data_IF_366172587798
#
_entry.id   IF_366172587798
#
_cell.length_a   1.000
_cell.length_b   1.000
_cell.length_c   1.000
_cell.angle_alpha   90.00
_cell.angle_beta   90.00
_cell.angle_gamma   90.00
#
_symmetry.space_group_name_H-M   'P 1'
#
loop_
_entity.id
_entity.type
_entity.pdbx_description
1 polymer ?
#
# COMPACT_ATOMS: atom_id res chain seq x y z
N UNK A 1 -9.65 -22.31 -18.69
CA UNK A 1 -9.14 -20.49 -18.55
C UNK A 1 -7.92 -20.55 -18.07
N UNK A 2 -6.51 -20.86 -17.73
CA UNK A 2 -5.79 -20.03 -17.32
C UNK A 2 -5.58 -18.20 -16.96
N UNK A 3 -6.10 -17.87 -16.07
CA UNK A 3 -5.57 -16.59 -15.75
C UNK A 3 -4.03 -16.29 -15.28
N UNK A 4 -3.63 -15.74 -16.08
CA UNK A 4 -2.01 -14.93 -15.95
C UNK A 4 -2.08 -14.09 -14.88
N UNK A 5 -2.02 -14.44 -13.29
CA UNK A 5 -1.83 -13.28 -12.28
C UNK A 5 -0.70 -12.96 -12.59
N UNK A 6 -0.47 -11.02 -12.32
CA UNK A 6 0.56 -10.85 -12.39
C UNK A 6 1.34 -10.98 -11.12
N UNK A 7 2.65 -10.64 -10.69
CA UNK A 7 3.55 -11.16 -9.85
C UNK A 7 3.16 -10.25 -9.07
N UNK A 8 2.93 -8.51 -9.30
CA UNK A 8 2.70 -7.84 -8.49
C UNK A 8 1.13 -7.31 -8.75
N UNK A 9 0.86 -6.49 -7.37
CA UNK A 9 -0.51 -5.92 -8.10
C UNK A 9 -0.26 -4.51 -8.83
N UNK A 10 -1.07 -4.98 -9.87
CA UNK A 10 -0.89 -3.56 -11.54
C UNK A 10 -1.84 -2.64 -10.77
N UNK A 11 -3.16 -2.74 -9.73
CA UNK A 11 -3.52 -1.60 -9.15
C UNK A 11 -2.99 -1.13 -8.03
N UNK A 12 -2.11 -1.53 -7.49
CA UNK A 12 -0.72 -0.95 -6.06
C UNK A 12 0.12 -0.07 -7.24
N UNK A 13 0.70 -0.58 -8.40
CA UNK A 13 1.61 0.01 -9.31
C UNK A 13 0.89 1.16 -9.41
N UNK A 14 -0.53 1.19 -10.06
CA UNK A 14 -0.76 2.24 -10.89
C UNK A 14 -1.37 2.95 -9.69
N UNK A 15 -1.23 3.12 -8.43
CA UNK A 15 -1.86 4.12 -8.25
C UNK A 15 -0.19 4.83 -7.33
N UNK A 16 0.72 3.91 -6.84
CA UNK A 16 1.56 4.68 -6.78
C UNK A 16 2.29 5.73 -7.79
N UNK A 17 2.46 5.39 -9.36
CA UNK A 17 2.57 6.35 -10.11
C UNK A 17 1.61 7.79 -10.40
N UNK A 18 0.55 7.23 -9.85
CA UNK A 18 -0.60 8.32 -9.81
C UNK A 18 -0.51 9.35 -8.78
N UNK A 19 0.00 8.58 -7.62
CA UNK A 19 0.04 9.51 -6.23
C UNK A 19 1.55 10.24 -6.25
N UNK A 20 2.71 9.74 -7.20
CA UNK A 20 3.87 10.71 -8.00
C UNK A 20 3.71 11.77 -8.35
N UNK A 21 2.74 11.67 -9.32
CA UNK A 21 2.53 12.42 -10.14
C UNK A 21 1.37 13.54 -9.60
N UNK A 22 0.63 13.26 -8.86
CA UNK A 22 -0.11 14.05 -7.83
C UNK A 22 0.45 14.68 -7.03
N UNK A 23 1.39 14.31 -6.32
CA UNK A 23 2.42 15.00 -5.10
C UNK A 23 4.08 15.12 -5.36
N UNK A 24 3.92 15.08 -6.51
CA UNK A 24 5.60 15.80 -7.41
C UNK A 24 5.89 17.32 -7.01
N UNK A 25 7.04 17.38 -6.56
CA UNK A 25 7.43 18.95 -6.66
C UNK A 25 7.82 19.30 -8.18
N UNK A 26 6.49 20.26 -8.79
CA UNK A 26 7.52 20.52 -10.42
C UNK A 26 8.44 21.16 -10.21
N UNK A 27 8.80 22.23 -9.58
CA UNK A 27 9.82 22.93 -9.06
C UNK A 27 11.11 22.42 -9.37
N UNK A 28 11.24 20.95 -8.89
CA UNK A 28 12.52 20.02 -8.84
C UNK A 28 12.27 19.48 -9.94
N UNK A 29 13.57 19.52 -11.40
CA UNK A 29 13.87 19.03 -12.39
C UNK A 29 14.07 17.37 -12.48
N UNK A 30 14.29 17.13 -10.81
CA UNK A 30 14.61 15.72 -11.43
C UNK A 30 12.96 15.26 -11.43
N UNK A 31 13.12 13.11 -12.26
CA UNK A 31 12.34 13.14 -12.61
C UNK A 31 11.21 11.75 -11.60
N UNK A 32 10.46 11.63 -11.71
CA UNK A 32 9.61 10.37 -10.65
C UNK A 32 10.50 8.95 -11.57
N UNK A 33 10.81 8.47 -10.20
CA UNK A 33 11.93 7.41 -10.36
C UNK A 33 11.07 6.08 -10.29
N UNK A 34 11.18 5.33 -11.46
CA UNK A 34 10.56 3.42 -11.01
C UNK A 34 12.03 2.58 -11.09
N UNK A 35 11.73 2.39 -10.18
CA UNK A 35 13.23 0.89 -10.31
C UNK A 35 12.71 -0.51 -9.54
N UNK A 36 13.01 -1.44 -10.67
CA UNK A 36 12.32 -2.53 -10.26
C UNK A 36 13.97 -3.43 -9.86
N UNK A 37 13.61 -3.94 -8.56
CA UNK A 37 14.71 -4.59 -8.12
C UNK A 37 14.03 -5.81 -7.95
N UNK A 38 15.18 -7.29 -7.96
CA UNK A 38 14.99 -9.04 -7.71
C UNK A 38 13.48 -8.82 -6.99
N UNK A 39 13.57 -8.35 -5.81
CA UNK A 39 12.93 -8.50 -4.27
C UNK A 39 11.74 -7.23 -3.96
N UNK A 40 11.81 -6.33 -4.75
CA UNK A 40 10.92 -4.83 -5.27
C UNK A 40 10.91 -4.02 -6.06
N UNK A 41 9.75 -2.87 -6.36
CA UNK A 41 9.74 -2.19 -6.87
C UNK A 41 9.56 -0.95 -5.92
N UNK A 42 9.94 -0.31 -6.72
CA UNK A 42 10.24 1.36 -5.52
C UNK A 42 9.76 2.60 -6.85
N UNK A 43 8.85 3.10 -6.05
CA UNK A 43 8.55 4.68 -7.22
C UNK A 43 8.91 5.34 -6.48
N UNK A 44 9.53 6.73 -6.54
CA UNK A 44 9.94 8.01 -6.13
C UNK A 44 9.72 8.86 -6.60
N UNK A 45 9.40 9.89 -5.76
CA UNK A 45 8.64 11.31 -7.04
C UNK A 45 9.97 12.19 -5.67
N UNK A 46 10.23 13.41 -6.33
CA UNK A 46 10.75 14.71 -5.49
C UNK A 46 9.14 15.63 -4.72
N UNK A 47 10.02 16.06 -3.67
CA UNK A 47 8.76 16.99 -3.01
C UNK A 47 8.54 16.30 -1.62
N UNK A 48 9.07 15.50 -1.03
CA UNK A 48 8.98 15.35 0.52
C UNK A 48 7.29 14.88 0.69
N UNK A 49 6.91 15.49 2.14
CA UNK A 49 5.55 15.66 2.66
C UNK A 49 4.92 17.06 2.89
N UNK A 50 4.25 17.02 2.16
CA UNK A 50 3.73 18.66 1.50
C UNK A 50 2.72 19.63 2.93
N UNK A 51 3.13 20.74 3.49
CA UNK A 51 2.39 21.67 3.54
C UNK A 51 1.98 21.25 5.05
N UNK A 52 2.83 20.85 5.65
CA UNK A 52 3.15 20.43 7.13
C UNK A 52 2.23 18.72 7.75
N UNK A 53 2.00 18.20 6.54
CA UNK A 53 1.35 16.67 6.34
C UNK A 53 2.91 15.87 7.41
N UNK A 54 2.27 15.13 8.14
CA UNK A 54 3.49 14.16 9.17
C UNK A 54 3.23 12.89 8.34
N UNK A 55 4.27 12.14 8.94
CA UNK A 55 3.98 10.71 8.31
C UNK A 55 2.64 9.92 8.63
N UNK A 56 2.63 9.98 10.19
CA UNK A 56 1.28 9.14 10.87
C UNK A 56 0.07 9.80 9.66
N UNK A 57 -0.13 11.12 9.52
CA UNK A 57 -1.34 11.70 9.14
C UNK A 57 -1.19 10.93 7.77
N UNK A 58 0.18 11.00 6.47
CA UNK A 58 -0.45 9.92 5.78
C UNK A 58 -0.55 8.98 5.96
N UNK A 59 -0.16 8.05 6.91
CA UNK A 59 -0.32 6.84 6.99
C UNK A 59 -2.18 5.91 7.38
N UNK A 60 -2.68 7.85 8.35
CA UNK A 60 -4.13 7.69 8.54
C UNK A 60 -4.51 7.53 7.46
N UNK A 61 -4.91 8.38 6.09
CA UNK A 61 -5.22 8.49 4.68
C UNK A 61 -5.69 10.02 4.90
N UNK A 62 -4.90 10.84 5.37
CA UNK A 62 -5.04 12.58 5.03
C UNK A 62 -4.24 12.38 3.79
N UNK A 63 -4.51 13.61 3.27
CA UNK A 63 -3.33 13.79 1.89
C UNK A 63 -4.18 15.32 1.71
N UNK A 64 -2.63 15.79 1.32
CA UNK A 64 -3.02 17.39 0.76
C UNK A 64 -2.20 17.79 -0.76
N UNK A 65 -3.04 17.43 -1.48
CA UNK A 65 -2.49 17.37 -3.40
C UNK A 65 -2.03 18.55 -3.62
N UNK A 66 -0.48 18.05 -4.20
CA UNK A 66 0.33 19.48 -4.64
C UNK A 66 -0.44 19.76 -5.82
N UNK A 67 -0.18 19.05 -6.86
CA UNK A 67 -0.71 19.50 -8.49
C UNK A 67 -2.28 19.15 -8.84
N UNK A 68 -3.22 19.93 -8.28
CA UNK A 68 -4.64 19.80 -8.06
C UNK A 68 -5.35 19.83 -10.10
N UNK A 69 -4.70 20.22 -10.18
CA UNK A 69 -4.77 20.58 -12.16
C UNK A 69 -4.36 18.74 -12.69
N UNK A 70 -3.40 18.05 -12.24
CA UNK A 70 -3.17 16.85 -12.81
C UNK A 70 -4.02 15.70 -11.64
N UNK A 71 -4.47 16.15 -10.52
CA UNK A 71 -5.33 14.98 -10.29
C UNK A 71 -6.69 14.79 -10.01
N UNK A 72 -7.43 16.80 -10.89
CA UNK A 72 -8.11 16.30 -11.48
C UNK A 72 -8.37 15.71 -12.98
N UNK A 73 -7.27 15.63 -13.69
CA UNK A 73 -7.42 15.32 -15.06
C UNK A 73 -7.73 13.66 -14.81
N UNK A 74 -6.73 13.08 -14.10
CA UNK A 74 -7.19 11.77 -13.46
C UNK A 74 -8.42 11.36 -13.13
N UNK A 75 -8.37 12.28 -11.80
CA UNK A 75 -10.01 11.73 -12.02
C UNK A 75 -11.30 11.46 -12.86
N UNK A 76 -11.33 12.61 -13.55
CA UNK A 76 -12.10 12.75 -14.79
C UNK A 76 -11.87 11.24 -16.12
N UNK A 77 -10.54 11.06 -16.05
CA UNK A 77 -10.10 9.42 -16.56
C UNK A 77 -11.41 8.39 -15.48
N UNK A 78 -10.96 8.39 -14.82
CA UNK A 78 -11.97 7.49 -13.55
C UNK A 78 -10.42 6.88 -13.30
N UNK A 79 -8.95 7.66 -13.21
CA UNK A 79 -8.08 6.60 -12.08
C UNK A 79 -8.30 7.34 -10.76
N UNK A 80 -8.61 8.14 -10.35
CA UNK A 80 -8.74 8.59 -8.82
C UNK A 80 -10.43 8.12 -8.34
N UNK A 81 -10.23 7.57 -7.79
CA UNK A 81 -11.85 6.90 -7.06
C UNK A 81 -12.20 7.50 -5.68
N UNK A 82 -11.04 8.59 -4.84
CA UNK A 82 -11.52 9.01 -3.48
C UNK A 82 -9.95 9.21 -2.79
N UNK A 83 -10.09 10.74 -2.70
CA UNK A 83 -9.09 11.55 -2.20
C UNK A 83 -8.30 10.82 -0.47
N UNK A 84 -7.34 10.65 -0.45
CA UNK A 84 -6.74 10.36 0.83
C UNK A 84 -6.51 8.62 1.09
N UNK A 85 -7.22 8.26 -0.40
CA UNK A 85 -7.51 6.49 -0.12
C UNK A 85 -6.15 6.12 -0.68
N UNK A 86 -5.51 6.74 -1.38
CA UNK A 86 -4.35 5.58 -2.37
C UNK A 86 -3.43 5.10 -1.49
N UNK A 87 -2.97 5.55 -0.32
CA UNK A 87 -2.18 4.68 0.29
C UNK A 87 -2.72 3.51 1.01
N UNK A 88 -3.97 3.59 1.08
CA UNK A 88 -4.76 2.12 1.62
C UNK A 88 -4.80 1.11 0.95
N UNK A 89 -5.36 2.10 -0.57
CA UNK A 89 -5.11 1.11 -1.72
C UNK A 89 -4.17 0.21 -1.90
N UNK A 90 -2.91 1.19 -1.98
CA UNK A 90 -1.52 0.13 -2.26
C UNK A 90 -1.23 -0.92 -1.10
N UNK A 91 -1.54 -0.56 0.28
CA UNK A 91 -1.28 -1.74 1.25
C UNK A 91 -2.86 -2.55 1.01
N UNK A 92 -3.94 -2.25 0.98
CA UNK A 92 -4.54 -3.37 0.79
C UNK A 92 -4.37 -4.35 -0.12
N UNK A 93 -4.21 -3.85 -1.59
CA UNK A 93 -3.83 -4.71 -2.82
C UNK A 93 -2.59 -5.25 -2.29
N UNK A 94 -1.41 -4.91 -1.65
CA UNK A 94 -0.55 -6.00 -1.46
C UNK A 94 -0.95 -7.13 -0.58
N UNK A 95 -1.93 -6.36 0.61
CA UNK A 95 -2.44 -8.06 0.82
C UNK A 95 -3.18 -8.78 0.60
N UNK A 96 -3.77 -8.43 -0.58
CA UNK A 96 -4.92 -9.46 -1.11
C UNK A 96 -3.70 -9.74 -2.16
N UNK A 97 -2.70 -10.08 -2.31
CA UNK A 97 -1.35 -10.83 -3.13
C UNK A 97 -0.83 -11.60 -2.51
N UNK A 98 -0.71 -10.98 -1.07
CA UNK A 98 0.09 -11.92 0.05
C UNK A 98 1.89 -11.58 -0.12
N UNK A 99 1.51 -10.47 -0.52
CA UNK A 99 3.08 -9.62 -0.72
C UNK A 99 3.18 -8.79 1.44
N UNK A 100 4.05 -8.90 1.24
CA UNK A 100 4.99 -7.94 2.51
C UNK A 100 4.39 -6.50 2.54
N UNK A 101 4.53 -5.75 3.36
CA UNK A 101 3.72 -4.56 3.66
C UNK A 101 4.42 -3.88 2.94
N UNK A 102 3.87 -3.15 2.27
CA UNK A 102 5.08 -1.77 1.52
C UNK A 102 5.31 -0.53 2.07
N UNK A 103 6.40 -0.49 1.97
CA UNK A 103 7.21 0.45 2.90
C UNK A 103 7.28 2.25 2.34
N UNK A 104 6.83 3.17 3.20
CA UNK A 104 6.55 4.27 2.63
C UNK A 104 8.03 5.12 3.27
N UNK A 105 8.85 6.18 2.73
CA UNK A 105 9.76 6.26 2.90
C UNK A 105 9.80 7.85 2.60
N UNK A 106 10.20 9.08 3.56
CA UNK A 106 10.21 10.54 3.29
C UNK A 106 12.04 10.72 3.68
N UNK A 107 12.86 11.20 2.53
CA UNK A 107 13.96 11.48 2.94
C UNK A 107 14.99 12.55 1.60
N UNK A 108 15.52 13.36 2.06
CA UNK A 108 15.82 14.30 1.44
C UNK A 108 15.06 14.97 0.75
N UNK A 109 14.53 15.55 0.70
CA UNK A 109 12.75 15.95 0.41
C UNK A 109 12.28 15.07 -0.73
N UNK A 110 12.43 13.47 -0.91
CA UNK A 110 11.95 12.51 -1.83
C UNK A 110 10.69 12.21 -0.88
N UNK A 111 10.06 11.25 -2.05
CA UNK A 111 8.70 10.76 -1.08
C UNK A 111 8.65 9.32 -2.25
N UNK A 112 8.91 8.15 -1.25
CA UNK A 112 9.25 6.62 -1.89
C UNK A 112 8.38 5.69 -1.61
N UNK A 113 7.57 4.71 -2.28
CA UNK A 113 6.86 3.93 -1.89
C UNK A 113 7.10 2.40 -2.63
N UNK A 114 7.72 1.61 -1.73
CA UNK A 114 8.28 0.10 -2.09
C UNK A 114 7.38 -0.60 -1.41
N UNK A 115 7.49 -1.58 -3.11
CA UNK A 115 6.18 -2.96 -3.26
C UNK A 115 7.20 -4.00 -3.37
N UNK A 116 7.12 -4.89 -1.92
CA UNK A 116 8.16 -6.22 -2.28
C UNK A 116 7.23 -7.24 -2.70
N UNK A 117 7.96 -8.01 -3.31
CA UNK A 117 7.52 -9.42 -3.66
C UNK A 117 7.66 -10.53 -3.03
N UNK A 118 7.48 -11.48 -3.04
CA UNK A 118 6.95 -12.68 -1.95
C UNK A 118 8.01 -13.33 -1.50
N UNK A 119 8.84 -13.25 -2.11
CA UNK A 119 9.87 -13.68 -1.51
C UNK A 119 11.35 -12.99 -0.73
N UNK A 120 10.98 -11.80 -0.61
CA UNK A 120 11.72 -10.72 -0.43
C UNK A 120 11.89 -10.62 1.17
N UNK A 121 11.19 -11.27 1.28
CA UNK A 121 11.41 -11.07 3.15
C UNK A 121 12.77 -11.47 3.67
N UNK A 122 12.52 -11.01 4.46
CA UNK A 122 14.30 -11.51 5.58
C UNK A 122 13.87 -12.29 6.42
N UNK A 123 14.81 -13.28 6.92
CA UNK A 123 14.52 -14.54 8.20
C UNK A 123 13.67 -13.72 9.33
N UNK A 124 14.01 -12.66 9.57
CA UNK A 124 13.39 -11.97 10.79
C UNK A 124 11.70 -11.32 10.18
N UNK A 125 11.10 -10.89 9.47
CA UNK A 125 10.25 -10.54 8.73
C UNK A 125 9.60 -12.06 8.03
N UNK A 126 10.20 -13.14 7.37
CA UNK A 126 9.28 -14.01 7.72
C UNK A 126 8.43 -14.95 9.23
N UNK A 127 9.52 -14.34 9.60
CA UNK A 127 9.24 -15.05 11.09
C UNK A 127 8.21 -14.16 11.43
N UNK A 128 7.98 -12.92 11.72
CA UNK A 128 7.13 -11.98 12.07
C UNK A 128 5.67 -11.91 10.99
N UNK A 129 5.80 -11.84 10.24
CA UNK A 129 4.82 -12.36 8.83
C UNK A 129 3.64 -13.74 8.93
N UNK A 130 4.90 -14.58 9.34
CA UNK A 130 4.37 -16.23 10.09
C UNK A 130 3.49 -16.44 10.84
N UNK A 131 3.83 -15.49 12.56
CA UNK A 131 3.34 -15.43 13.59
C UNK A 131 2.15 -14.32 13.47
N UNK A 132 1.84 -13.59 12.60
CA UNK A 132 1.04 -12.85 12.04
C UNK A 132 -0.62 -13.84 11.60
N UNK A 133 -0.11 -14.80 10.82
CA UNK A 133 -0.56 -15.61 9.85
C UNK A 133 -1.27 -16.52 10.79
N UNK A 134 -0.19 -16.64 11.88
CA UNK A 134 -0.88 -18.08 12.77
C UNK A 134 -1.47 -17.57 13.88
N UNK A 135 -1.42 -16.25 14.15
CA UNK A 135 -2.47 -15.10 15.22
C UNK A 135 -3.77 -15.26 14.68
N UNK A 136 -3.92 -14.99 13.27
CA UNK A 136 -4.84 -14.61 12.60
C UNK A 136 -5.88 -16.20 12.38
N UNK A 137 -5.19 -16.84 12.01
CA UNK A 137 -5.48 -18.20 12.24
C UNK A 137 -6.80 -18.70 13.83
N UNK A 138 -5.90 -18.46 14.90
CA UNK A 138 -6.36 -18.39 15.92
C UNK A 138 -7.33 -17.60 16.71
N UNK A 139 -7.38 -16.69 16.15
CA UNK A 139 -8.91 -15.71 16.12
C UNK A 139 -9.65 -15.85 15.41
N UNK A 140 -9.49 -16.58 13.90
CA UNK A 140 -11.12 -16.84 13.68
C UNK A 140 -11.26 -18.31 13.82
N UNK A 141 -10.53 -19.87 14.51
CA UNK A 141 -10.40 -20.63 15.43
C UNK A 141 -11.61 -20.54 16.28
N UNK A 142 -11.34 -19.30 17.45
CA UNK A 142 -11.85 -19.40 18.12
C UNK A 142 -13.47 -18.46 18.42
N UNK A 143 -14.13 -17.77 17.18
CA UNK A 143 -14.82 -17.49 16.30
C UNK A 143 -15.50 -18.72 16.16
N UNK A 144 -14.91 -19.65 15.77
CA UNK A 144 -16.11 -20.78 15.63
C UNK A 144 -16.54 -21.91 16.83
N UNK A 145 -15.35 -21.62 17.92
CA UNK A 145 -15.82 -22.59 19.16
C UNK A 145 -16.95 -21.73 19.90
N UNK A 146 -16.71 -20.43 19.94
CA UNK A 146 -17.67 -19.99 20.96
C UNK A 146 -19.09 -19.76 20.27
N UNK A 147 -19.48 -20.34 18.75
CA UNK A 147 -20.80 -20.17 18.50
C UNK A 147 -20.91 -21.74 18.62
N UNK A 148 -20.84 -22.84 19.26
CA UNK A 148 -20.71 -23.62 19.36
C UNK A 148 -21.41 -24.44 20.86
N UNK A 149 -20.79 -23.38 21.81
CA UNK A 149 -21.44 -23.28 23.11
C UNK A 149 -23.13 -22.79 23.59
N UNK A 150 -23.36 -22.16 22.58
CA UNK A 150 -24.84 -21.74 23.02
C UNK A 150 -25.59 -22.53 22.35
N UNK A 151 -25.76 -23.39 22.24
CA UNK A 151 -27.19 -24.98 22.07
C UNK A 151 -27.06 -25.69 22.60
N UNK A 152 -26.18 -25.77 23.61
CA UNK A 152 -26.38 -27.07 23.94
C UNK A 152 -26.27 -27.02 25.72
N UNK A 153 -27.47 -25.82 26.42
CA UNK A 153 -27.59 -26.09 27.48
C UNK A 153 -29.59 -25.61 27.54
N UNK A 154 -30.36 -26.03 27.19
CA UNK A 154 -32.08 -26.43 27.21
C UNK A 154 -32.76 -27.64 26.57
N UNK A 155 -32.58 -28.13 28.18
CA UNK A 155 -33.42 -29.31 28.96
C UNK A 155 -33.60 -29.28 30.33
#
# INVERSE_FOLDING_TARGET
MRKEKYELPPEAIREMIINAHCHRNILDESCIQVAIYDDRLEVTSPGGLYNGLTYEEVMNGHSKIRNKGIANIFSQMGLIEAWGSGIKRILNAAEKYGLPKPRIQEFDNMFRVELFRKNSLTKRERIDFIDELELGRRRDGESSEKGRRRIAILN
#
